data_IF_937543122433
#
_entry.id   IF_937543122433
#
_cell.length_a   1.000
_cell.length_b   1.000
_cell.length_c   1.000
_cell.angle_alpha   90.00
_cell.angle_beta   90.00
_cell.angle_gamma   90.00
#
_symmetry.space_group_name_H-M   'P 1'
#
loop_
_entity.id
_entity.type
_entity.pdbx_description
1 polymer ?
#
# COMPACT_ATOMS: atom_id res chain seq x y z
N UNK A 1 -13.50 3.03 -6.15
CA UNK A 1 -13.44 4.11 -7.33
C UNK A 1 -12.66 4.02 -8.01
N UNK A 2 -12.30 3.87 -9.38
CA UNK A 2 -11.54 3.34 -10.63
C UNK A 2 -10.42 4.51 -11.07
N UNK A 3 -9.70 4.88 -9.89
CA UNK A 3 -8.60 5.83 -9.89
C UNK A 3 -7.36 4.52 -9.21
N UNK A 4 -6.28 4.16 -10.06
CA UNK A 4 -5.06 3.99 -10.17
C UNK A 4 -3.39 4.24 -9.70
N UNK A 5 -2.73 3.34 -9.52
CA UNK A 5 -1.26 3.60 -9.48
C UNK A 5 -0.40 2.57 -10.23
N UNK A 6 0.11 3.22 -11.27
CA UNK A 6 0.88 2.13 -12.39
C UNK A 6 2.46 1.84 -12.08
N UNK A 7 3.07 0.49 -11.97
CA UNK A 7 4.32 0.26 -11.17
C UNK A 7 4.51 -0.47 -12.35
N UNK A 8 6.05 -0.17 -13.12
CA UNK A 8 6.46 -0.91 -14.52
C UNK A 8 7.24 -0.97 -13.70
N UNK A 9 8.31 -2.09 -13.68
CA UNK A 9 9.45 -2.65 -13.40
C UNK A 9 10.16 -3.46 -14.54
N UNK A 10 11.25 -3.15 -15.29
CA UNK A 10 11.66 -3.85 -15.79
C UNK A 10 13.31 -4.03 -15.43
N UNK A 11 14.43 -4.98 -16.38
CA UNK A 11 16.03 -5.32 -16.11
C UNK A 11 16.11 -4.02 -16.71
N UNK A 12 17.37 -3.31 -15.97
CA UNK A 12 17.86 -2.52 -16.60
C UNK A 12 19.23 -2.94 -17.23
N UNK A 13 19.81 -2.65 -18.62
CA UNK A 13 21.01 -2.99 -19.42
C UNK A 13 22.25 -3.10 -18.78
N UNK A 14 23.29 -3.31 -18.50
CA UNK A 14 24.83 -3.48 -18.12
C UNK A 14 25.57 -2.42 -18.41
N UNK A 15 25.44 -1.55 -19.76
CA UNK A 15 26.02 -0.41 -20.41
C UNK A 15 26.02 1.28 -19.30
N UNK A 16 25.03 0.56 -18.49
CA UNK A 16 24.77 2.67 -17.79
C UNK A 16 25.99 2.08 -16.88
N UNK A 17 26.01 3.59 -16.12
CA UNK A 17 26.97 3.75 -14.95
C UNK A 17 26.21 3.82 -13.39
N UNK A 18 25.23 3.44 -13.61
CA UNK A 18 24.01 2.71 -12.31
C UNK A 18 23.48 1.45 -12.53
N UNK A 19 23.43 0.79 -11.73
CA UNK A 19 22.46 -0.54 -11.52
C UNK A 19 21.51 0.05 -11.23
N UNK A 20 20.76 0.93 -11.19
CA UNK A 20 18.92 0.96 -10.56
C UNK A 20 18.47 2.30 -10.62
N UNK A 21 17.37 2.70 -11.41
CA UNK A 21 16.76 3.52 -12.38
C UNK A 21 15.52 3.72 -11.42
N UNK A 22 15.15 4.69 -10.90
CA UNK A 22 13.85 5.11 -10.07
C UNK A 22 12.98 6.53 -10.56
N UNK A 23 11.83 5.93 -11.25
CA UNK A 23 11.06 7.22 -11.37
C UNK A 23 9.73 7.34 -10.87
N UNK A 24 9.67 8.57 -9.67
CA UNK A 24 8.24 8.60 -9.03
C UNK A 24 8.36 9.95 -9.05
N UNK A 25 8.11 10.69 -7.50
CA UNK A 25 7.58 11.99 -7.76
C UNK A 25 9.28 12.76 -7.64
N UNK A 26 10.02 11.84 -7.74
CA UNK A 26 12.16 11.93 -8.31
C UNK A 26 12.60 11.15 -9.49
N UNK A 27 13.93 11.44 -9.80
CA UNK A 27 14.51 10.63 -10.13
C UNK A 27 15.56 10.14 -9.53
N UNK A 28 15.78 9.03 -9.03
CA UNK A 28 17.00 8.35 -8.33
C UNK A 28 18.07 7.09 -9.83
N UNK A 29 19.08 7.55 -9.63
CA UNK A 29 19.81 6.62 -10.01
C UNK A 29 21.39 6.36 -8.98
N UNK A 30 20.83 4.98 -8.96
CA UNK A 30 22.06 4.54 -7.78
C UNK A 30 22.88 3.40 -8.21
N UNK A 31 24.21 3.24 -8.22
CA UNK A 31 24.67 1.81 -7.86
C UNK A 31 24.60 1.34 -6.97
N UNK A 32 24.37 1.66 -5.69
CA UNK A 32 24.21 0.63 -4.23
C UNK A 32 22.41 0.46 -4.21
N UNK A 33 21.78 -0.04 -4.01
CA UNK A 33 20.65 -0.04 -3.59
C UNK A 33 20.58 0.60 -1.81
N UNK A 34 21.65 0.36 -0.86
CA UNK A 34 21.57 1.05 -0.13
C UNK A 34 21.56 3.17 -0.13
N UNK A 35 21.84 3.42 -1.01
CA UNK A 35 21.97 4.86 -1.48
C UNK A 35 19.86 5.05 -2.03
N UNK A 36 19.17 4.08 -2.38
CA UNK A 36 18.07 4.31 -2.74
C UNK A 36 17.44 5.48 -1.54
N UNK A 37 16.89 6.87 -1.87
CA UNK A 37 16.15 7.56 -0.81
C UNK A 37 14.56 6.92 -0.28
N UNK A 38 14.32 6.75 -1.31
CA UNK A 38 12.71 6.23 -1.15
C UNK A 38 12.52 4.57 -0.27
N UNK A 39 12.45 4.60 1.25
CA UNK A 39 12.34 4.01 2.38
C UNK A 39 11.94 2.63 1.63
N UNK A 40 10.39 2.64 1.05
CA UNK A 40 9.94 1.08 0.81
C UNK A 40 10.59 0.58 -0.31
N UNK A 41 10.56 1.37 -1.24
CA UNK A 41 11.33 0.89 -2.56
C UNK A 41 12.99 0.19 -2.08
N UNK A 42 13.69 0.92 -1.13
CA UNK A 42 15.22 0.41 -0.74
C UNK A 42 14.72 -0.82 -0.23
N UNK A 43 14.08 -1.31 0.72
CA UNK A 43 14.00 -2.17 1.80
C UNK A 43 12.79 -3.61 1.17
N UNK A 44 12.07 -2.97 -0.07
CA UNK A 44 11.65 -3.73 -1.25
C UNK A 44 12.63 -4.52 -1.78
N UNK A 45 13.20 -4.24 -1.89
CA UNK A 45 14.59 -4.25 -3.06
C UNK A 45 15.42 -5.03 -2.62
N UNK A 46 15.98 -4.84 -1.33
CA UNK A 46 16.64 -5.42 -0.27
C UNK A 46 15.89 -6.86 0.05
N UNK A 47 14.76 -7.25 0.80
CA UNK A 47 14.18 -7.74 0.55
C UNK A 47 13.30 -9.17 -0.42
N UNK A 48 13.80 -8.39 -1.42
CA UNK A 48 13.42 -9.64 -2.84
C UNK A 48 14.55 -9.70 -3.33
N UNK A 49 16.11 -9.43 -3.46
CA UNK A 49 16.86 -9.62 -3.39
C UNK A 49 16.93 -9.02 -5.50
N UNK A 50 16.51 -7.37 -5.46
CA UNK A 50 16.42 -6.78 -6.59
C UNK A 50 17.30 -5.97 -6.91
N UNK A 51 18.08 -6.50 -8.28
CA UNK A 51 18.67 -5.94 -8.95
C UNK A 51 19.45 -5.49 -10.24
N UNK A 52 19.71 -4.35 -10.33
CA UNK A 52 19.86 -3.97 -11.96
C UNK A 52 18.49 -3.98 -12.69
N UNK A 53 17.51 -2.87 -12.12
CA UNK A 53 16.29 -2.72 -12.74
C UNK A 53 16.13 -1.12 -12.49
N UNK A 54 14.95 -0.43 -13.63
CA UNK A 54 14.69 0.61 -13.98
C UNK A 54 13.00 -0.04 -13.53
N UNK A 55 12.40 1.49 -12.33
CA UNK A 55 11.27 0.88 -11.82
C UNK A 55 10.80 2.45 -12.06
N UNK A 56 9.30 2.32 -12.75
CA UNK A 56 8.58 4.21 -12.95
C UNK A 56 7.45 3.46 -12.03
N UNK A 57 6.89 4.70 -11.19
CA UNK A 57 5.61 5.09 -10.67
C UNK A 57 4.86 5.85 -11.23
N UNK A 58 3.56 6.09 -11.36
CA UNK A 58 2.76 7.17 -11.67
C UNK A 58 1.26 6.68 -11.22
N UNK A 59 0.94 8.01 -10.53
CA UNK A 59 -0.49 7.11 -10.29
C UNK A 59 -2.11 8.44 -10.61
N UNK A 60 -2.74 8.00 -10.57
CA UNK A 60 -4.15 8.98 -11.13
C UNK A 60 -4.09 10.14 -9.58
N UNK A 61 -3.99 10.07 -8.75
CA UNK A 61 -4.25 10.45 -7.10
C UNK A 61 -2.66 10.97 -6.51
N UNK A 62 -2.71 11.93 -6.41
CA UNK A 62 -2.07 12.82 -5.60
C UNK A 62 -1.13 12.03 -4.24
N UNK A 63 0.16 11.84 -4.24
CA UNK A 63 0.75 11.02 -2.57
C UNK A 63 -0.17 11.53 -1.25
N UNK A 64 -0.20 10.79 -0.65
CA UNK A 64 -1.26 11.06 0.73
C UNK A 64 -2.74 11.57 0.59
N UNK A 65 -3.11 11.37 -0.15
CA UNK A 65 -4.56 11.70 -0.36
C UNK A 65 -5.66 10.95 0.69
N UNK A 66 -5.19 10.20 1.47
CA UNK A 66 -5.82 9.57 2.34
C UNK A 66 -6.74 8.33 2.04
N UNK A 67 -6.19 7.61 0.50
CA UNK A 67 -6.58 6.89 -0.03
C UNK A 67 -6.12 5.50 -0.20
N UNK A 68 -5.24 5.11 0.25
CA UNK A 68 -4.22 4.16 0.82
C UNK A 68 -3.20 4.15 -0.90
N UNK A 69 -2.80 5.33 -1.02
CA UNK A 69 -1.77 5.07 -1.84
C UNK A 69 -0.66 5.15 -1.73
N UNK A 70 -0.03 4.56 -0.77
CA UNK A 70 1.07 3.83 -0.45
C UNK A 70 1.31 2.69 -0.24
N UNK A 71 0.32 2.06 0.18
CA UNK A 71 0.02 0.26 0.44
C UNK A 71 -0.66 -0.13 -0.99
N UNK A 72 -0.75 0.28 -1.82
CA UNK A 72 -1.20 0.15 -2.96
C UNK A 72 0.51 0.62 -4.18
N UNK A 73 1.21 1.25 -3.75
CA UNK A 73 2.19 1.37 -4.42
C UNK A 73 3.23 0.14 -3.92
N UNK A 74 2.80 -0.37 -2.66
CA UNK A 74 3.80 -1.20 -1.98
C UNK A 74 3.01 -2.69 -2.64
N UNK A 75 1.88 -2.63 -2.85
CA UNK A 75 1.49 -4.38 -3.24
C UNK A 75 1.95 -4.22 -4.43
N UNK A 76 1.85 -3.74 -5.47
CA UNK A 76 1.80 -3.04 -6.76
C UNK A 76 3.05 -3.26 -6.92
N UNK A 77 4.58 -2.61 -6.43
CA UNK A 77 5.69 -2.72 -6.25
C UNK A 77 6.49 -4.16 -5.99
N UNK A 78 5.68 -4.69 -5.64
CA UNK A 78 6.15 -6.80 -4.64
C UNK A 78 5.50 -7.50 -5.61
N UNK A 79 4.39 -7.25 -6.46
CA UNK A 79 3.76 -8.16 -7.21
C UNK A 79 4.79 -7.86 -8.15
N UNK A 80 4.97 -6.84 -9.00
CA UNK A 80 5.94 -6.38 -10.00
C UNK A 80 7.23 -7.04 -10.02
N UNK A 81 8.21 -7.00 -8.51
CA UNK A 81 9.19 -7.63 -8.43
C UNK A 81 8.63 -9.38 -8.81
N UNK A 82 8.03 -9.95 -8.08
CA UNK A 82 8.09 -11.18 -8.17
C UNK A 82 7.74 -11.49 -9.90
N UNK A 83 6.59 -10.69 -10.54
CA UNK A 83 6.49 -11.09 -12.09
C UNK A 83 7.68 -11.24 -12.64
N UNK A 84 8.46 -10.23 -12.09
CA UNK A 84 9.79 -9.45 -12.98
C UNK A 84 11.10 -11.13 -13.07
N UNK A 85 10.85 -11.88 -11.60
CA UNK A 85 11.04 -12.63 -11.05
C UNK A 85 11.00 -14.11 -12.01
N UNK A 86 9.80 -14.10 -11.90
CA UNK A 86 9.12 -15.55 -13.01
C UNK A 86 8.19 -16.35 -11.76
N UNK A 87 7.97 -15.55 -10.49
CA UNK A 87 7.36 -15.76 -9.65
C UNK A 87 5.50 -15.35 -9.28
N UNK A 88 4.74 -16.35 -9.06
CA UNK A 88 3.42 -16.08 -8.54
C UNK A 88 3.67 -15.75 -7.00
N UNK A 89 2.93 -14.54 -6.62
CA UNK A 89 2.30 -14.15 -5.54
C UNK A 89 1.28 -14.16 -5.06
N UNK A 90 0.64 -14.69 -3.78
CA UNK A 90 -0.60 -14.81 -3.75
C UNK A 90 -1.22 -13.47 -3.33
N UNK A 91 -2.68 -13.21 -3.15
CA UNK A 91 -2.85 -12.35 -2.49
C UNK A 91 -2.62 -11.88 -1.16
N UNK A 92 -2.74 -12.67 -0.42
CA UNK A 92 -2.33 -12.95 0.87
C UNK A 92 -0.62 -12.93 1.24
N UNK A 93 -0.20 -13.80 0.57
CA UNK A 93 1.54 -13.17 0.36
C UNK A 93 1.88 -11.99 -0.02
N UNK A 94 1.27 -10.90 -0.69
CA UNK A 94 1.37 -9.93 -0.81
C UNK A 94 1.01 -8.39 -0.01
N UNK A 95 -0.30 -9.15 0.52
CA UNK A 95 -0.75 -8.50 1.96
C UNK A 95 0.06 -8.15 3.27
N UNK A 96 0.80 -9.85 2.99
CA UNK A 96 1.25 -10.06 4.57
C UNK A 96 2.93 -9.42 4.13
N UNK A 97 3.91 -9.45 3.09
CA UNK A 97 5.04 -8.33 2.78
C UNK A 97 4.19 -7.47 2.46
N UNK A 98 3.36 -6.45 2.41
CA UNK A 98 3.21 -5.47 1.89
C UNK A 98 3.37 -4.77 3.59
N UNK A 99 2.76 -5.74 4.52
CA UNK A 99 2.57 -5.18 6.12
C UNK A 99 3.72 -5.12 6.88
N UNK A 100 4.38 -5.98 5.73
CA UNK A 100 6.18 -6.11 6.98
C UNK A 100 6.92 -5.27 6.20
N UNK A 101 6.61 -4.69 5.20
CA UNK A 101 7.80 -3.75 4.57
C UNK A 101 7.50 -2.56 4.99
N UNK A 102 5.89 -1.85 5.14
CA UNK A 102 5.85 -0.57 5.54
C UNK A 102 5.70 -0.83 7.32
N UNK A 103 5.36 -1.90 7.94
CA UNK A 103 5.00 -1.60 9.41
C UNK A 103 6.77 -1.59 10.18
N UNK A 104 7.16 -3.25 9.47
CA UNK A 104 8.57 -2.99 10.19
C UNK A 104 9.36 -2.79 9.53
N UNK A 105 10.09 -3.18 8.10
CA UNK A 105 11.12 -2.25 7.51
C UNK A 105 10.85 -1.21 7.30
N UNK A 106 10.24 -0.53 7.01
CA UNK A 106 9.79 0.89 6.96
C UNK A 106 9.58 2.23 8.27
N UNK A 107 9.11 1.24 9.56
CA UNK A 107 8.55 1.17 10.64
C UNK A 107 7.44 2.35 10.70
N UNK A 108 6.38 2.60 9.61
CA UNK A 108 5.42 3.33 9.35
C UNK A 108 4.58 3.01 10.70
N UNK A 109 3.70 3.95 11.02
CA UNK A 109 2.51 3.94 11.78
C UNK A 109 1.57 3.22 11.15
N UNK A 110 0.69 2.44 11.49
CA UNK A 110 -0.52 2.27 10.86
C UNK A 110 -1.50 0.71 11.28
N UNK A 111 -2.46 1.20 10.84
CA UNK A 111 -3.21 -0.46 10.84
C UNK A 111 -2.84 -1.47 9.43
N UNK A 112 -3.42 -2.35 9.03
CA UNK A 112 -3.06 -3.79 8.10
C UNK A 112 -4.24 -3.21 7.00
N UNK A 113 -5.20 -2.71 7.18
CA UNK A 113 -6.65 -2.49 6.48
C UNK A 113 -6.09 -2.06 5.06
N UNK A 114 -5.47 -1.37 4.84
CA UNK A 114 -4.92 -0.73 3.69
C UNK A 114 -4.20 -1.60 2.39
N UNK A 115 -3.25 -2.33 3.01
CA UNK A 115 -2.29 -3.27 2.55
C UNK A 115 -2.93 -4.35 2.05
N UNK A 116 -4.19 -5.01 2.87
CA UNK A 116 -5.00 -6.44 2.67
C UNK A 116 -6.13 -5.71 1.54
N UNK A 117 -6.62 -4.71 1.55
CA UNK A 117 -7.68 -4.16 0.72
C UNK A 117 -6.86 -3.74 -1.20
N UNK A 118 -5.93 -3.32 -0.69
CA UNK A 118 -5.12 -3.37 -1.64
C UNK A 118 -4.25 -4.54 -2.30
N UNK A 119 -4.04 -5.81 -1.89
CA UNK A 119 -3.86 -7.02 -2.46
C UNK A 119 -4.21 -7.65 -2.75
N UNK A 120 -6.49 -7.60 -2.09
CA UNK A 120 -7.43 -8.21 -2.39
C UNK A 120 -8.36 -7.93 -3.93
N UNK A 121 -8.18 -6.45 -3.48
CA UNK A 121 -9.04 -5.55 -4.52
C UNK A 121 -10.43 -5.78 -4.39
N UNK A 122 -11.35 -5.67 -5.05
CA UNK A 122 -12.87 -5.65 -4.97
C UNK A 122 -13.86 -4.63 -4.32
N UNK A 123 -14.36 -5.19 -3.50
CA UNK A 123 -15.79 -4.89 -2.64
C UNK A 123 -15.45 -6.25 -1.12
N UNK A 124 -14.59 -6.02 -0.07
CA UNK A 124 -14.83 -6.56 0.61
C UNK A 124 -15.21 -6.44 2.26
N UNK A 125 -15.43 -7.60 3.22
CA UNK A 125 -15.59 -7.28 4.27
C UNK A 125 -13.99 -7.89 5.10
N UNK A 126 -13.36 -7.39 6.17
CA UNK A 126 -12.21 -7.81 6.71
C UNK A 126 -12.44 -7.53 7.89
N UNK A 127 -12.21 -9.19 8.60
CA UNK A 127 -12.72 -9.18 10.00
C UNK A 127 -11.24 -9.11 10.81
N UNK A 128 -11.03 -8.73 11.99
CA UNK A 128 -9.70 -8.75 12.40
C UNK A 128 -9.37 -9.28 13.94
N UNK A 129 -8.86 -10.40 14.12
CA UNK A 129 -8.71 -10.59 15.65
C UNK A 129 -7.23 -10.46 16.12
N UNK A 130 -7.19 -11.09 17.49
CA UNK A 130 -5.86 -11.29 17.93
C UNK A 130 -5.26 -12.20 16.99
N UNK A 131 -5.49 -13.69 16.34
CA UNK A 131 -4.97 -14.12 15.31
C UNK A 131 -4.87 -13.84 13.98
N UNK A 132 -4.96 -12.80 13.72
CA UNK A 132 -5.17 -11.96 12.48
C UNK A 132 -6.01 -11.73 11.89
N UNK A 133 -6.31 -12.18 10.40
CA UNK A 133 -7.32 -11.37 9.86
C UNK A 133 -7.91 -12.71 8.82
N UNK A 134 -9.67 -11.56 8.51
CA UNK A 134 -9.99 -13.00 7.33
C UNK A 134 -10.78 -12.15 6.08
N UNK A 135 -10.35 -12.13 4.85
CA UNK A 135 -10.94 -11.75 4.06
C UNK A 135 -12.37 -12.29 3.45
N UNK A 136 -13.43 -11.70 3.52
CA UNK A 136 -14.60 -12.12 2.88
C UNK A 136 -15.00 -11.50 1.47
N UNK A 137 -15.50 -11.59 0.77
CA UNK A 137 -16.31 -10.88 -0.95
C UNK A 137 -17.08 -10.69 -0.52
N UNK A 138 -17.31 -9.29 -0.61
CA UNK A 138 -19.20 -8.81 -0.65
C UNK A 138 -19.85 -9.24 -1.90
N UNK A 139 -20.73 -10.28 -1.57
CA UNK A 139 -21.51 -10.20 -3.27
C UNK A 139 -22.55 -9.47 -3.48
N UNK A 140 -22.54 -8.72 -4.22
CA UNK A 140 -23.39 -7.63 -4.99
C UNK A 140 -23.75 -8.01 -6.18
N UNK A 141 -24.86 -8.12 -6.46
CA UNK A 141 -25.36 -7.89 -7.87
C UNK A 141 -24.90 -6.22 -8.50
N UNK A 142 -24.27 -6.76 -9.99
CA UNK A 142 -24.33 -5.47 -10.46
C UNK A 142 -24.82 -4.52 -10.27
N UNK A 143 -26.51 -4.44 -10.44
CA UNK A 143 -27.37 -3.07 -10.20
C UNK A 143 -27.13 -2.67 -9.11
N UNK A 144 -26.69 -3.54 -7.91
CA UNK A 144 -26.94 -3.01 -6.10
C UNK A 144 -25.34 -2.06 -6.10
N UNK A 145 -24.27 -2.90 -6.80
CA UNK A 145 -23.60 -2.04 -6.65
C UNK A 145 -23.57 -1.20 -7.48
N UNK A 146 -23.94 -0.20 -8.52
CA UNK A 146 -23.95 0.76 -9.29
C UNK A 146 -25.18 0.94 -8.39
N UNK A 147 -25.98 0.91 -7.77
CA UNK A 147 -27.09 1.54 -7.04
C UNK A 147 -26.35 2.27 -5.80
N UNK A 148 -25.40 1.38 -5.18
CA UNK A 148 -24.01 1.63 -3.66
C UNK A 148 -23.98 3.07 -4.17
N UNK A 149 -22.95 2.42 -5.56
CA UNK A 149 -22.13 3.67 -6.27
C UNK A 149 -22.52 5.19 -6.64
N UNK A 150 -23.91 4.86 -6.80
CA UNK A 150 -24.51 6.13 -6.84
C UNK A 150 -25.18 7.11 -6.07
N UNK A 151 -24.99 6.50 -4.55
CA UNK A 151 -25.02 6.90 -3.50
C UNK A 151 -24.04 7.56 -3.00
N UNK A 152 -22.48 7.61 -3.29
CA UNK A 152 -21.58 7.89 -2.85
C UNK A 152 -21.03 9.06 -3.43
N UNK A 153 -20.62 10.05 -2.81
CA UNK A 153 -20.20 11.47 -3.33
C UNK A 153 -18.34 11.18 -2.39
N UNK A 154 -17.73 11.36 -3.05
CA UNK A 154 -15.90 11.27 -2.58
C UNK A 154 -15.58 13.28 -2.96
N UNK A 155 -15.15 13.82 -2.08
CA UNK A 155 -15.46 15.19 -1.66
C UNK A 155 -13.38 15.27 -1.53
N UNK A 156 -12.38 15.90 -2.07
CA UNK A 156 -11.46 16.31 -1.85
C UNK A 156 -11.26 17.22 -1.35
N UNK A 157 -10.67 17.45 0.25
CA UNK A 157 -10.44 18.72 0.97
C UNK A 157 -9.55 19.67 0.84
N UNK A 158 -8.64 19.56 -0.14
CA UNK A 158 -7.42 20.15 -0.91
C UNK A 158 -6.01 20.25 0.78
N UNK A 159 -6.50 19.23 1.52
CA UNK A 159 -5.34 19.25 2.55
C UNK A 159 -4.37 18.07 2.06
N UNK A 160 -3.16 17.88 2.10
CA UNK A 160 -2.73 16.48 2.30
C UNK A 160 -1.95 16.47 3.90
N UNK A 161 -2.10 14.87 4.10
CA UNK A 161 -1.86 14.75 5.38
C UNK A 161 -0.82 12.95 5.84
N UNK A 162 0.12 12.89 5.99
CA UNK A 162 0.41 12.07 7.36
C UNK A 162 -0.15 11.33 8.18
N UNK A 163 -0.75 10.38 7.59
CA UNK A 163 -1.28 9.19 8.44
C UNK A 163 -0.56 8.99 9.76
N UNK A 164 0.64 8.73 9.66
CA UNK A 164 1.61 8.88 10.68
C UNK A 164 0.96 9.71 11.83
N UNK A 165 0.98 11.17 11.58
CA UNK A 165 1.27 11.82 12.48
C UNK A 165 -0.51 11.92 13.14
N UNK A 166 -1.50 11.27 12.14
CA UNK A 166 -2.73 11.41 12.94
C UNK A 166 -3.00 10.36 14.12
N UNK A 167 -2.17 9.39 13.24
CA UNK A 167 -2.34 8.09 14.36
C UNK A 167 -1.38 8.20 15.54
N UNK A 168 -0.67 8.71 15.49
CA UNK A 168 0.25 9.05 16.36
C UNK A 168 -0.05 10.33 17.93
N UNK A 169 -1.33 10.89 17.17
CA UNK A 169 -2.03 11.86 17.67
C UNK A 169 -2.77 11.39 18.94
N UNK A 170 -3.52 9.77 18.20
CA UNK A 170 -4.53 9.38 18.11
C UNK A 170 -4.04 8.58 19.31
N UNK A 171 -2.81 7.83 19.01
CA UNK A 171 -2.57 6.70 20.17
C UNK A 171 -1.92 7.46 21.92
N UNK A 172 -1.75 9.13 21.63
CA UNK A 172 -1.36 9.34 22.92
C UNK A 172 -2.42 10.55 23.58
N UNK A 173 -3.81 9.55 22.92
CA UNK A 173 -5.17 10.42 23.54
C UNK A 173 -5.61 8.85 24.72
N UNK A 174 -6.18 9.04 25.59
CA UNK A 174 -6.39 8.40 26.50
C UNK A 174 -6.76 7.18 26.20
N UNK A 175 -6.27 5.60 26.40
CA UNK A 175 -6.95 4.70 26.00
C UNK A 175 -7.85 4.07 26.26
N UNK A 176 -8.60 4.47 27.99
CA UNK A 176 -9.70 3.65 28.32
C UNK A 176 -10.79 4.22 27.44
N UNK A 177 -10.84 5.87 27.28
CA UNK A 177 -12.14 6.24 26.66
C UNK A 177 -12.17 6.08 25.10
N UNK A 178 -11.21 5.24 24.54
CA UNK A 178 -11.01 5.09 22.78
C UNK A 178 -11.49 3.49 22.64
N UNK A 179 -10.89 2.43 23.57
CA UNK A 179 -11.61 1.10 23.79
C UNK A 179 -13.07 1.51 24.19
N UNK A 180 -13.52 1.97 25.03
CA UNK A 180 -14.98 2.43 24.90
C UNK A 180 -15.54 2.56 24.10
N UNK A 181 -15.36 3.44 23.26
CA UNK A 181 -15.65 4.41 21.90
C UNK A 181 -16.25 3.17 21.07
N UNK A 182 -14.76 2.16 20.47
CA UNK A 182 -14.76 1.12 19.34
C UNK A 182 -15.55 0.20 20.32
N UNK A 183 -15.81 -0.29 21.58
CA UNK A 183 -16.54 -1.51 22.15
C UNK A 183 -18.56 -0.59 21.58
N UNK A 184 -18.53 0.50 21.65
CA UNK A 184 -19.90 1.20 21.07
C UNK A 184 -20.19 1.02 19.85
N UNK A 185 -18.89 1.52 19.34
CA UNK A 185 -19.25 1.12 17.58
C UNK A 185 -18.99 -0.44 17.29
N UNK A 186 -18.78 -1.37 17.91
CA UNK A 186 -18.98 -2.65 17.79
C UNK A 186 -20.63 -3.02 17.64
N UNK A 187 -21.00 -2.41 18.69
CA UNK A 187 -22.46 -3.11 19.14
C UNK A 187 -23.43 -2.45 18.05
N UNK A 188 -23.36 -1.87 17.12
CA UNK A 188 -23.79 -0.97 16.27
C UNK A 188 -23.79 -1.84 15.14
#
# INVERSE_FOLDING_TARGET
FDKYCYVNVRHLPRFFDYSTELSYSKTERVTNVDDIQHPAIRNAMKMLDMHHIRLTYEADLPARSGLGTSSSFAVGMLNAFYALKGQYASKEKLAKEAIYLERVLCAEAGGWQDQIAAAFGGFNRIDFSADGYEVRPVLLSPERKRRLNGRLMMFFTGFTRFSAEIQQLNNSRNGADKLARLQEMLAL
#
